data_IF_125675539513
#
_entry.id   IF_125675539513
#
_cell.length_a   1.000
_cell.length_b   1.000
_cell.length_c   1.000
_cell.angle_alpha   90.00
_cell.angle_beta   90.00
_cell.angle_gamma   90.00
#
_symmetry.space_group_name_H-M   'P 1'
#
loop_
_entity.id
_entity.type
_entity.pdbx_description
1 polymer ?
#
# COMPACT_ATOMS: atom_id res chain seq x y z
N UNK A 1 71.92 41.51 -35.04
CA UNK A 1 72.14 40.05 -34.36
C UNK A 1 71.26 38.99 -35.09
N UNK A 2 71.64 38.56 -36.54
CA UNK A 2 70.95 37.63 -37.09
C UNK A 2 72.02 36.64 -37.77
N UNK A 3 71.78 35.38 -36.70
CA UNK A 3 72.81 34.50 -36.60
C UNK A 3 71.87 33.20 -36.70
N UNK A 4 70.63 33.06 -37.75
CA UNK A 4 69.69 31.81 -37.76
C UNK A 4 70.57 30.31 -37.89
N UNK A 5 69.98 29.65 -37.76
CA UNK A 5 71.05 28.58 -37.22
C UNK A 5 71.44 27.63 -38.23
N UNK A 6 72.09 27.19 -39.38
CA UNK A 6 72.15 25.97 -40.57
C UNK A 6 72.68 25.17 -40.31
N UNK A 7 72.39 24.59 -39.49
CA UNK A 7 72.40 22.96 -39.01
C UNK A 7 71.69 21.93 -39.42
N UNK A 8 71.08 21.74 -40.41
CA UNK A 8 70.36 21.24 -40.90
C UNK A 8 71.12 19.53 -40.76
N UNK A 9 71.48 18.80 -40.04
CA UNK A 9 71.89 17.45 -39.83
C UNK A 9 71.32 16.48 -40.48
N UNK A 10 71.06 16.03 -42.00
CA UNK A 10 70.15 14.77 -42.11
C UNK A 10 70.57 13.44 -41.50
N UNK A 11 69.85 13.09 -40.42
CA UNK A 11 70.32 11.84 -39.67
C UNK A 11 69.94 10.75 -40.37
N UNK A 12 70.80 9.41 -41.45
CA UNK A 12 69.44 8.76 -42.20
C UNK A 12 69.43 7.43 -41.29
N UNK A 13 68.79 6.56 -40.88
CA UNK A 13 68.27 5.66 -40.68
C UNK A 13 69.80 4.63 -40.63
N UNK A 14 70.04 4.26 -39.60
CA UNK A 14 71.54 3.50 -39.38
C UNK A 14 71.36 2.39 -39.58
N UNK A 15 71.95 1.63 -40.41
CA UNK A 15 72.13 0.82 -40.62
C UNK A 15 71.79 -0.46 -39.47
N UNK A 16 71.01 -1.49 -40.18
CA UNK A 16 70.35 -3.03 -38.85
C UNK A 16 71.50 -3.45 -38.67
N UNK A 17 71.74 -3.79 -36.97
CA UNK A 17 73.18 -4.80 -36.71
C UNK A 17 72.00 -5.58 -36.05
N UNK A 18 72.03 -6.90 -36.37
CA UNK A 18 71.10 -8.08 -35.53
C UNK A 18 72.26 -8.84 -34.70
N UNK A 19 72.02 -8.83 -33.12
CA UNK A 19 72.73 -9.83 -32.58
C UNK A 19 72.96 -10.89 -32.63
N UNK A 20 73.60 -11.49 -32.97
CA UNK A 20 74.00 -13.09 -32.53
C UNK A 20 73.94 -14.09 -31.24
N UNK A 21 72.58 -14.77 -31.47
CA UNK A 21 72.78 -15.56 -29.39
C UNK A 21 73.21 -16.63 -30.00
N UNK A 22 73.83 -17.32 -29.02
CA UNK A 22 75.16 -18.40 -28.54
C UNK A 22 73.80 -19.27 -28.26
N UNK A 23 72.32 -18.88 -27.99
CA UNK A 23 71.19 -20.23 -27.49
C UNK A 23 71.00 -21.44 -28.23
N UNK A 24 71.41 -22.43 -27.86
CA UNK A 24 71.11 -23.58 -28.64
C UNK A 24 69.30 -24.10 -28.87
N UNK A 25 68.50 -23.07 -28.21
CA UNK A 25 67.04 -23.29 -28.06
C UNK A 25 66.49 -22.58 -29.36
N UNK A 26 65.09 -23.38 -30.09
CA UNK A 26 65.26 -23.38 -31.39
C UNK A 26 63.03 -23.09 -30.96
N UNK A 27 62.76 -23.60 -29.91
CA UNK A 27 61.65 -23.66 -29.42
C UNK A 27 60.95 -22.14 -29.17
N UNK A 28 59.77 -21.51 -29.88
CA UNK A 28 59.63 -20.36 -28.78
C UNK A 28 58.57 -20.48 -27.48
N UNK A 29 59.37 -20.78 -25.90
CA UNK A 29 58.77 -21.42 -25.00
C UNK A 29 59.12 -20.64 -23.91
N UNK A 30 58.52 -19.85 -23.79
CA UNK A 30 59.17 -19.37 -22.34
C UNK A 30 60.16 -20.31 -21.18
N UNK A 31 61.25 -19.81 -20.61
CA UNK A 31 61.98 -20.42 -19.92
C UNK A 31 60.93 -21.29 -18.75
N UNK A 32 61.91 -21.78 -18.14
CA UNK A 32 60.87 -23.05 -16.90
C UNK A 32 61.18 -21.83 -16.16
N UNK A 33 61.62 -20.99 -15.41
CA UNK A 33 61.53 -20.31 -14.62
C UNK A 33 60.74 -18.63 -14.51
N UNK A 34 59.98 -18.56 -15.67
CA UNK A 34 58.99 -17.95 -15.93
C UNK A 34 57.51 -18.07 -15.51
N UNK A 35 57.68 -18.93 -14.53
CA UNK A 35 56.03 -19.40 -13.81
C UNK A 35 56.18 -17.96 -13.13
N UNK A 36 54.31 -18.04 -13.17
CA UNK A 36 53.70 -17.10 -12.51
C UNK A 36 53.47 -16.96 -11.08
N UNK A 37 53.89 -18.21 -10.49
CA UNK A 37 53.83 -18.50 -9.44
C UNK A 37 54.49 -17.87 -8.22
N UNK A 38 55.84 -17.59 -9.17
CA UNK A 38 57.19 -16.64 -8.22
C UNK A 38 56.76 -15.17 -8.69
N UNK A 39 55.51 -14.65 -8.83
CA UNK A 39 54.42 -13.08 -8.93
C UNK A 39 54.79 -12.96 -7.70
N UNK A 40 55.38 -11.27 -7.28
CA UNK A 40 55.33 -11.05 -6.13
C UNK A 40 54.25 -10.64 -5.80
N UNK A 41 53.50 -10.74 -5.00
CA UNK A 41 51.95 -10.35 -4.55
C UNK A 41 51.51 -8.42 -4.16
N UNK A 42 52.30 -8.60 -3.98
CA UNK A 42 52.71 -6.91 -3.39
C UNK A 42 54.01 -6.70 -3.87
N UNK A 43 54.45 -6.58 -4.84
CA UNK A 43 55.50 -5.81 -5.37
C UNK A 43 55.48 -4.91 -5.57
N UNK A 44 56.29 -3.54 -5.48
CA UNK A 44 56.31 -1.85 -5.14
C UNK A 44 55.34 -1.41 -6.13
N UNK A 45 54.32 -0.56 -6.31
CA UNK A 45 53.74 -0.20 -7.22
C UNK A 45 53.66 1.44 -7.25
N UNK A 46 54.01 2.28 -8.19
CA UNK A 46 53.91 3.71 -7.66
C UNK A 46 52.14 4.07 -7.14
N UNK A 47 52.50 5.07 -6.12
CA UNK A 47 51.08 5.68 -5.70
C UNK A 47 50.74 7.01 -6.04
N UNK A 48 49.62 7.50 -5.63
CA UNK A 48 49.47 9.12 -5.89
C UNK A 48 49.37 9.59 -7.31
N UNK A 49 49.74 10.62 -7.38
CA UNK A 49 49.61 10.98 -8.71
C UNK A 49 50.96 10.31 -9.95
N UNK A 50 52.21 9.69 -9.50
CA UNK A 50 53.39 9.12 -10.01
C UNK A 50 52.18 7.63 -10.26
N UNK A 51 51.45 7.34 -9.65
CA UNK A 51 50.94 5.84 -10.63
C UNK A 51 50.13 6.44 -11.17
N UNK A 52 49.09 7.91 -11.06
CA UNK A 52 48.16 8.24 -11.90
C UNK A 52 48.98 8.63 -13.32
N UNK A 53 49.95 9.20 -13.46
CA UNK A 53 50.63 9.08 -15.11
C UNK A 53 51.44 7.96 -15.56
N UNK A 54 51.80 7.16 -14.81
CA UNK A 54 52.34 6.02 -15.21
C UNK A 54 51.42 4.98 -15.47
N UNK A 55 49.93 5.13 -15.14
CA UNK A 55 48.71 3.74 -15.16
C UNK A 55 48.74 4.04 -16.35
N UNK A 56 49.01 3.22 -17.86
CA UNK A 56 48.51 2.58 -18.75
C UNK A 56 46.52 2.96 -18.93
N UNK A 57 46.28 3.60 -18.94
CA UNK A 57 44.45 4.03 -18.66
C UNK A 57 44.13 3.17 -20.32
N UNK A 58 43.33 2.70 -20.59
CA UNK A 58 43.02 2.42 -22.13
C UNK A 58 41.48 2.48 -22.09
N UNK A 59 40.75 2.93 -20.98
CA UNK A 59 39.49 3.37 -21.15
C UNK A 59 39.08 4.44 -22.13
N UNK A 60 39.87 5.15 -23.07
CA UNK A 60 39.50 5.24 -24.53
C UNK A 60 39.81 4.72 -25.69
N UNK A 61 40.16 3.32 -25.61
CA UNK A 61 39.90 3.01 -26.61
C UNK A 61 38.81 1.14 -26.28
N UNK A 62 38.69 1.46 -24.88
CA UNK A 62 37.70 -0.03 -24.78
C UNK A 62 35.96 0.67 -24.61
N UNK A 63 35.46 0.10 -26.16
CA UNK A 63 33.80 0.44 -26.12
C UNK A 63 33.16 0.44 -24.83
N UNK A 64 32.44 1.42 -24.82
CA UNK A 64 31.54 1.47 -23.42
C UNK A 64 30.54 0.27 -23.22
N UNK A 65 30.38 0.15 -22.17
CA UNK A 65 29.43 -1.05 -21.47
C UNK A 65 28.13 -0.26 -22.01
N UNK A 66 27.73 -1.51 -23.04
CA UNK A 66 25.71 -1.07 -23.65
C UNK A 66 24.44 -0.62 -22.47
N UNK A 67 24.74 0.65 -22.44
CA UNK A 67 23.55 1.14 -21.67
C UNK A 67 22.37 -0.05 -21.78
N UNK A 68 22.12 -0.59 -20.63
CA UNK A 68 20.84 -1.68 -20.63
C UNK A 68 18.99 -0.36 -20.68
N UNK A 69 18.36 -0.93 -21.93
CA UNK A 69 17.20 0.14 -22.27
C UNK A 69 16.09 -0.35 -21.51
N UNK A 70 16.68 1.11 -20.50
CA UNK A 70 15.18 1.01 -19.59
C UNK A 70 13.91 1.90 -20.04
N UNK A 71 13.40 0.62 -20.56
CA UNK A 71 11.65 0.77 -21.11
C UNK A 71 10.83 0.40 -19.81
N UNK A 72 10.07 1.56 -19.22
CA UNK A 72 9.50 1.26 -18.26
C UNK A 72 7.94 1.95 -18.83
N UNK A 73 7.61 0.47 -19.48
CA UNK A 73 6.34 0.41 -20.31
C UNK A 73 5.02 0.53 -19.00
N UNK A 74 3.92 1.23 -19.04
CA UNK A 74 2.98 1.49 -18.19
C UNK A 74 2.44 -0.39 -18.44
N UNK A 75 1.58 -1.12 -17.46
CA UNK A 75 1.64 -2.11 -17.42
C UNK A 75 -0.22 -2.17 -17.99
N UNK A 76 -0.55 -3.09 -18.89
CA UNK A 76 -1.69 -3.07 -19.90
C UNK A 76 -2.87 -3.18 -18.86
N UNK A 77 -2.45 -3.57 -17.25
CA UNK A 77 -3.55 -4.38 -16.28
C UNK A 77 -4.33 -3.16 -15.80
N UNK A 78 -4.61 -1.71 -16.53
CA UNK A 78 -5.52 -0.79 -15.32
C UNK A 78 -6.53 -0.54 -15.14
N UNK A 79 -7.31 -1.42 -16.35
CA UNK A 79 -8.96 -2.27 -16.07
C UNK A 79 -9.38 -3.33 -15.52
N UNK A 80 -7.98 -4.14 -14.60
CA UNK A 80 -7.92 -5.33 -13.79
C UNK A 80 -7.91 -4.88 -12.41
N UNK A 81 -8.50 -5.38 -11.91
CA UNK A 81 -8.38 -4.83 -10.32
C UNK A 81 -7.88 -6.06 -9.77
N UNK A 82 -6.86 -5.21 -9.27
CA UNK A 82 -5.56 -5.81 -8.34
C UNK A 82 -6.01 -6.40 -7.23
N UNK A 83 -7.21 -5.95 -5.97
CA UNK A 83 -7.37 -5.88 -5.14
C UNK A 83 -8.29 -7.79 -4.74
N UNK A 84 -8.49 -8.49 -6.11
CA UNK A 84 -8.80 -9.51 -5.88
C UNK A 84 -10.41 -9.82 -5.50
N UNK A 85 -11.17 -9.15 -5.16
CA UNK A 85 -12.57 -9.30 -4.57
C UNK A 85 -13.21 -8.82 -5.33
N UNK A 86 -14.06 -9.10 -5.42
CA UNK A 86 -15.47 -8.34 -6.07
C UNK A 86 -16.57 -8.42 -5.90
N UNK A 87 -17.46 -7.35 -5.99
CA UNK A 87 -18.79 -7.18 -5.40
C UNK A 87 -19.84 -8.20 -6.02
N UNK A 88 -21.09 -8.50 -5.30
CA UNK A 88 -21.91 -9.43 -5.30
C UNK A 88 -22.91 -8.61 -5.90
N UNK A 89 -23.86 -9.01 -6.83
CA UNK A 89 -25.19 -8.76 -7.44
C UNK A 89 -25.90 -8.10 -6.11
N UNK A 90 -25.95 -9.00 -5.58
CA UNK A 90 -26.82 -9.10 -4.12
C UNK A 90 -26.91 -7.82 -3.88
N UNK A 91 -25.58 -7.80 -3.30
CA UNK A 91 -25.46 -6.62 -2.70
C UNK A 91 -25.22 -5.36 -3.47
N UNK A 92 -24.93 -5.72 -4.29
CA UNK A 92 -25.06 -4.44 -5.72
C UNK A 92 -26.65 -3.90 -5.36
N UNK A 93 -27.58 -4.39 -5.66
CA UNK A 93 -28.98 -4.60 -5.94
C UNK A 93 -29.57 -4.02 -4.98
N UNK A 94 -29.05 -4.68 -3.58
CA UNK A 94 -29.30 -3.90 -2.19
C UNK A 94 -29.10 -2.70 -1.71
N UNK A 95 -27.92 -2.37 -2.55
CA UNK A 95 -27.83 -0.89 -2.40
C UNK A 95 -28.15 0.22 -3.31
N UNK A 96 -28.32 -0.55 -4.30
CA UNK A 96 -28.98 0.62 -5.29
C UNK A 96 -30.25 0.28 -6.10
N UNK A 97 -30.97 -0.58 -5.44
CA UNK A 97 -32.33 -1.09 -6.20
C UNK A 97 -32.33 -2.05 -6.99
N UNK A 98 -33.00 -2.67 -7.95
CA UNK A 98 -33.16 -3.53 -8.86
C UNK A 98 -34.16 -3.78 -9.37
N UNK A 99 -34.05 -3.60 -11.05
CA UNK A 99 -34.97 -2.97 -11.81
C UNK A 99 -36.24 -4.25 -11.87
N UNK A 100 -36.38 -5.59 -11.30
CA UNK A 100 -37.30 -6.49 -11.12
C UNK A 100 -38.06 -5.67 -10.04
N UNK A 101 -37.64 -4.81 -9.25
CA UNK A 101 -38.61 -4.01 -7.78
C UNK A 101 -39.23 -2.25 -7.84
N UNK A 102 -39.01 -2.17 -9.46
CA UNK A 102 -39.06 -0.52 -9.64
C UNK A 102 -40.13 -0.35 -9.83
N UNK A 103 -41.47 -1.47 -9.73
CA UNK A 103 -42.89 -0.65 -10.05
C UNK A 103 -43.30 -0.72 -8.36
N UNK A 104 -42.56 -1.63 -7.52
CA UNK A 104 -42.70 -1.48 -6.00
C UNK A 104 -42.18 -0.30 -5.72
N UNK A 105 -40.90 0.27 -6.21
CA UNK A 105 -40.60 1.03 -5.79
C UNK A 105 -41.37 2.41 -5.86
N UNK A 106 -41.63 2.19 -7.30
CA UNK A 106 -42.33 3.97 -7.99
C UNK A 106 -43.89 3.76 -7.49
N UNK A 107 -44.51 2.81 -6.25
CA UNK A 107 -45.68 2.61 -5.77
C UNK A 107 -45.66 3.36 -4.72
N UNK A 108 -44.54 2.61 -3.50
CA UNK A 108 -43.77 3.37 -2.59
C UNK A 108 -43.37 4.97 -2.57
N UNK A 109 -42.47 4.75 -3.54
CA UNK A 109 -42.17 6.67 -3.73
C UNK A 109 -43.69 7.59 -4.23
N UNK A 110 -44.66 7.07 -4.75
CA UNK A 110 -45.55 7.92 -5.19
C UNK A 110 -46.59 7.96 -4.01
N UNK A 111 -46.67 6.89 -2.98
CA UNK A 111 -47.50 7.04 -1.52
C UNK A 111 -46.86 7.85 -0.85
N UNK A 112 -45.33 7.90 -0.74
CA UNK A 112 -44.79 8.82 0.34
C UNK A 112 -44.59 9.92 -0.59
N UNK A 113 -44.84 10.94 -1.56
CA UNK A 113 -45.16 11.89 -2.05
C UNK A 113 -46.54 12.19 -2.12
N UNK A 114 -47.47 11.62 -1.90
CA UNK A 114 -49.36 11.59 -1.59
C UNK A 114 -49.30 12.41 -0.29
N UNK A 115 -48.27 11.11 0.87
CA UNK A 115 -48.33 11.41 2.28
C UNK A 115 -47.83 13.02 2.39
N UNK A 116 -46.71 13.14 1.56
CA UNK A 116 -45.92 14.41 1.58
C UNK A 116 -47.11 15.75 1.71
N UNK A 117 -47.75 15.64 0.28
CA UNK A 117 -48.84 15.97 -0.28
C UNK A 117 -49.47 16.84 1.25
N UNK A 118 -50.48 15.36 1.49
CA UNK A 118 -51.46 15.59 2.73
C UNK A 118 -50.70 16.24 3.72
N UNK A 119 -49.33 15.82 4.22
CA UNK A 119 -48.74 16.84 5.40
C UNK A 119 -48.55 18.23 5.22
N UNK A 120 -48.45 18.89 4.33
CA UNK A 120 -48.33 19.77 3.71
C UNK A 120 -49.55 20.50 3.52
N UNK A 121 -50.79 19.75 3.55
CA UNK A 121 -52.17 20.64 4.42
C UNK A 121 -52.01 20.82 6.04
N UNK A 122 -52.64 21.91 6.30
CA UNK A 122 -52.50 22.40 7.62
C UNK A 122 -53.53 21.27 8.28
N UNK A 123 -53.33 20.11 8.89
CA UNK A 123 -53.99 19.55 9.54
C UNK A 123 -54.81 20.14 11.04
N UNK A 124 -55.56 21.10 10.65
CA UNK A 124 -56.33 21.86 11.60
C UNK A 124 -56.98 20.66 12.25
N UNK A 125 -55.97 20.60 13.84
CA UNK A 125 -56.10 19.52 14.40
C UNK A 125 -57.86 20.12 15.46
N UNK A 126 -58.84 19.39 14.70
CA UNK A 126 -60.08 19.64 15.06
C UNK A 126 -60.18 19.13 16.71
N UNK A 127 -59.12 19.43 17.47
CA UNK A 127 -59.12 18.74 19.08
C UNK A 127 -58.95 20.17 19.95
N UNK A 128 -60.03 20.56 20.88
CA UNK A 128 -59.69 21.87 21.23
C UNK A 128 -58.55 21.43 22.04
N UNK A 129 -57.33 22.22 21.68
CA UNK A 129 -56.43 22.62 22.58
C UNK A 129 -56.46 23.39 23.90
N UNK A 130 -56.47 22.77 24.78
CA UNK A 130 -57.04 23.77 25.94
C UNK A 130 -55.58 24.67 25.79
N UNK A 131 -56.30 25.92 26.33
CA UNK A 131 -54.89 26.80 26.11
C UNK A 131 -54.15 26.37 27.34
N UNK A 132 -52.53 27.04 27.06
CA UNK A 132 -51.70 26.98 28.33
C UNK A 132 -51.55 27.23 29.40
N UNK A 133 -53.01 28.61 29.35
CA UNK A 133 -53.41 29.07 30.76
C UNK A 133 -54.34 27.76 30.91
N UNK A 134 -54.92 27.21 30.43
CA UNK A 134 -55.95 26.09 31.14
C UNK A 134 -55.53 25.52 31.68
N UNK A 135 -54.52 24.55 31.28
CA UNK A 135 -53.44 23.80 31.76
C UNK A 135 -53.20 23.72 32.62
N UNK A 136 -52.28 25.25 33.12
CA UNK A 136 -51.82 25.67 34.28
C UNK A 136 -52.97 25.95 35.40
N UNK A 137 -54.49 26.73 35.13
CA UNK A 137 -55.52 26.18 35.93
C UNK A 137 -56.04 25.50 36.77
N UNK A 138 -55.98 24.02 35.24
CA UNK A 138 -56.20 23.16 36.36
C UNK A 138 -54.99 22.11 37.03
N UNK A 139 -53.65 22.62 36.82
CA UNK A 139 -52.62 22.12 37.21
C UNK A 139 -52.72 22.88 38.99
N UNK A 140 -53.32 24.18 39.21
CA UNK A 140 -53.25 24.84 40.28
C UNK A 140 -54.64 24.45 40.93
N UNK A 141 -55.97 23.93 40.17
CA UNK A 141 -56.88 23.34 40.96
C UNK A 141 -56.55 22.15 41.26
N UNK A 142 -55.77 20.85 40.90
CA UNK A 142 -55.76 19.84 41.45
C UNK A 142 -54.79 20.19 42.44
N UNK A 143 -53.93 20.95 42.45
CA UNK A 143 -52.82 20.87 43.77
C UNK A 143 -53.26 21.19 44.90
N UNK A 144 -54.39 22.26 44.31
CA UNK A 144 -55.30 23.11 45.57
C UNK A 144 -56.27 22.05 46.51
N UNK A 145 -56.89 21.10 45.44
CA UNK A 145 -57.83 20.21 46.03
C UNK A 145 -56.88 18.77 46.67
N UNK A 146 -55.66 18.45 46.22
CA UNK A 146 -54.94 17.80 47.14
C UNK A 146 -54.20 18.96 48.09
N UNK A 147 -53.98 20.19 48.75
CA UNK A 147 -53.87 20.33 49.72
C UNK A 147 -55.07 20.41 50.49
N UNK A 148 -56.33 20.60 50.11
CA UNK A 148 -57.71 20.82 50.74
C UNK A 148 -58.24 19.36 51.45
N UNK A 149 -57.18 17.98 51.28
CA UNK A 149 -57.78 16.88 51.71
C UNK A 149 -57.14 17.04 53.27
N UNK A 150 -57.73 16.93 54.23
CA UNK A 150 -57.52 16.65 55.69
C UNK A 150 -56.66 15.62 55.45
N UNK A 151 -55.94 16.34 56.17
CA UNK A 151 -54.42 15.06 56.64
C UNK A 151 -55.26 14.58 57.69
N UNK A 152 -55.25 12.83 58.16
CA UNK A 152 -56.46 12.01 58.49
C UNK A 152 -55.56 11.90 60.01
N UNK A 153 -55.81 12.12 60.98
CA UNK A 153 -55.29 12.34 62.47
C UNK A 153 -55.00 10.63 62.52
N UNK A 154 -53.52 10.72 62.73
CA UNK A 154 -53.21 9.46 63.27
C UNK A 154 -53.74 8.33 64.21
N UNK A 155 -53.77 7.39 63.49
CA UNK A 155 -54.68 5.87 63.93
C UNK A 155 -56.43 6.28 63.46
N UNK A 156 -56.45 6.71 62.55
CA UNK A 156 -57.72 6.54 61.94
C UNK A 156 -57.72 5.32 60.69
N UNK A 157 -57.30 4.39 61.03
CA UNK A 157 -57.45 3.14 60.60
C UNK A 157 -57.09 1.81 60.96
N UNK A 158 -57.20 1.51 62.49
CA UNK A 158 -57.21 0.49 63.07
C UNK A 158 -58.12 0.11 63.32
N UNK A 159 -59.00 -0.72 62.38
CA UNK A 159 -60.00 -1.66 62.36
C UNK A 159 -59.75 -3.04 61.87
N UNK A 160 -59.77 -3.89 62.28
CA UNK A 160 -59.23 -5.29 61.71
C UNK A 160 -60.29 -5.59 60.36
N UNK A 161 -60.31 -5.15 59.38
CA UNK A 161 -60.99 -4.94 58.17
C UNK A 161 -60.44 -5.94 57.24
N UNK A 162 -60.02 -7.39 57.41
CA UNK A 162 -59.18 -8.50 56.88
C UNK A 162 -60.22 -9.60 56.80
N UNK A 163 -61.17 -9.96 56.24
CA UNK A 163 -61.49 -10.68 55.90
C UNK A 163 -60.47 -11.87 55.76
N UNK A 164 -60.98 -13.35 56.02
CA UNK A 164 -60.34 -14.83 55.66
C UNK A 164 -59.98 -14.51 54.23
N UNK A 165 -59.08 -14.81 53.58
CA UNK A 165 -58.77 -14.16 52.15
C UNK A 165 -59.13 -15.69 51.34
N UNK A 166 -59.93 -14.72 50.17
CA UNK A 166 -60.26 -16.06 49.00
C UNK A 166 -59.50 -16.24 48.19
N UNK A 167 -58.91 -17.94 48.56
CA UNK A 167 -58.09 -18.48 48.36
C UNK A 167 -57.91 -18.33 46.41
N UNK A 168 -56.96 -18.15 46.03
CA UNK A 168 -56.90 -17.45 44.50
C UNK A 168 -56.30 -18.67 43.90
N UNK A 169 -56.27 -20.19 43.80
CA UNK A 169 -55.68 -20.89 43.28
C UNK A 169 -55.01 -20.39 41.80
N UNK A 170 -54.22 -20.21 41.81
CA UNK A 170 -53.17 -19.86 40.00
C UNK A 170 -53.51 -21.55 39.20
N UNK A 171 -53.94 -21.26 38.47
CA UNK A 171 -53.86 -22.15 37.23
C UNK A 171 -52.49 -22.13 36.79
N UNK A 172 -51.85 -23.68 36.94
CA UNK A 172 -50.45 -23.58 36.15
C UNK A 172 -50.69 -23.81 34.64
N UNK A 173 -50.50 -22.66 33.63
CA UNK A 173 -50.17 -22.30 32.07
C UNK A 173 -48.93 -23.63 32.19
N UNK A 174 -48.72 -24.67 31.28
CA UNK A 174 -47.50 -24.75 31.06
C UNK A 174 -46.56 -24.51 30.44
N UNK A 175 -45.15 -24.61 31.52
CA UNK A 175 -43.67 -23.51 31.15
C UNK A 175 -43.43 -24.09 29.98
N UNK A 176 -43.32 -22.78 29.14
CA UNK A 176 -42.47 -23.06 27.52
C UNK A 176 -40.82 -23.08 28.10
N UNK A 177 -40.78 -24.37 27.71
CA UNK A 177 -39.14 -24.61 27.67
C UNK A 177 -38.18 -23.46 27.07
N UNK A 178 -37.77 -21.90 27.56
CA UNK A 178 -36.89 -21.24 26.83
C UNK A 178 -35.55 -22.08 27.36
N UNK A 179 -35.14 -22.54 25.87
CA UNK A 179 -33.64 -22.94 25.52
C UNK A 179 -32.55 -21.15 25.80
N UNK A 180 -31.96 -21.32 26.90
CA UNK A 180 -31.15 -20.25 27.35
C UNK A 180 -30.22 -19.77 26.47
N UNK A 181 -30.06 -19.02 25.21
CA UNK A 181 -29.69 -18.88 24.14
C UNK A 181 -28.66 -17.28 25.38
N UNK A 182 -27.57 -17.54 25.99
CA UNK A 182 -27.02 -16.58 26.81
C UNK A 182 -26.56 -15.43 25.42
N UNK A 183 -27.13 -14.36 25.08
CA UNK A 183 -26.71 -13.48 24.53
C UNK A 183 -25.72 -12.64 25.34
N UNK A 184 -24.81 -12.08 25.56
CA UNK A 184 -23.83 -11.38 26.12
C UNK A 184 -23.96 -9.78 25.84
N UNK A 185 -25.09 -9.24 26.27
CA UNK A 185 -25.28 -8.13 25.82
C UNK A 185 -23.93 -7.11 26.67
N UNK A 186 -22.78 -6.80 26.07
CA UNK A 186 -21.71 -5.93 26.15
C UNK A 186 -22.85 -4.29 26.57
N UNK A 187 -22.73 -4.06 28.24
CA UNK A 187 -22.93 -2.69 28.29
C UNK A 187 -22.30 -1.60 27.37
N UNK A 188 -23.44 -0.77 26.57
CA UNK A 188 -23.40 0.11 25.72
C UNK A 188 -21.80 1.28 26.62
N UNK A 189 -20.87 1.28 26.43
CA UNK A 189 -19.66 2.07 27.05
C UNK A 189 -19.89 3.25 25.72
N UNK A 190 -20.36 4.37 26.70
CA UNK A 190 -20.26 5.97 25.87
C UNK A 190 -18.59 6.06 25.39
N UNK A 191 -18.38 5.98 24.60
CA UNK A 191 -17.12 6.50 24.15
C UNK A 191 -16.81 7.87 23.54
N UNK A 192 -16.42 8.89 24.33
CA UNK A 192 -16.07 10.11 24.25
C UNK A 192 -14.69 10.13 23.13
N UNK A 193 -15.44 10.71 22.11
CA UNK A 193 -14.35 11.13 21.32
C UNK A 193 -14.25 12.29 20.94
N UNK A 194 -13.12 12.71 21.94
CA UNK A 194 -11.84 14.36 22.24
C UNK A 194 -11.71 14.74 20.71
N UNK A 195 -12.57 15.32 20.41
CA UNK A 195 -12.17 15.98 18.71
C UNK A 195 -11.54 16.98 19.24
N UNK A 196 -9.99 17.40 18.14
CA UNK A 196 -9.78 18.53 18.33
C UNK A 196 -9.76 18.81 16.72
N UNK A 197 -10.58 19.62 16.20
CA UNK A 197 -10.74 20.29 15.22
C UNK A 197 -9.56 21.66 14.77
N UNK A 198 -8.60 20.63 13.88
CA UNK A 198 -7.86 21.63 13.15
C UNK A 198 -8.16 21.92 12.21
N UNK A 199 -8.19 23.06 11.89
CA UNK A 199 -8.67 23.72 10.48
C UNK A 199 -7.20 23.73 9.71
N UNK A 200 -7.66 23.96 8.30
CA UNK A 200 -6.61 23.42 7.46
C UNK A 200 -5.71 25.23 7.27
N UNK A 201 -6.21 26.02 7.79
CA UNK A 201 -5.80 27.19 7.93
C UNK A 201 -5.04 27.63 8.91
N UNK A 202 -4.87 26.72 9.69
CA UNK A 202 -3.92 26.69 11.02
C UNK A 202 -3.00 26.69 11.12
N UNK A 203 -2.23 25.64 9.85
CA UNK A 203 -1.12 25.16 9.55
C UNK A 203 -0.02 25.82 8.66
N UNK A 204 1.21 25.88 9.61
CA UNK A 204 2.36 26.73 8.72
C UNK A 204 2.23 26.47 7.60
N UNK A 205 2.01 26.80 6.54
CA UNK A 205 2.64 26.73 5.09
C UNK A 205 4.24 25.48 5.52
N UNK A 206 3.81 24.28 4.93
CA UNK A 206 5.32 23.46 5.04
C UNK A 206 6.36 24.70 4.36
N UNK A 207 7.57 25.26 4.13
CA UNK A 207 8.44 25.90 3.80
C UNK A 207 9.08 25.09 3.06
N UNK A 208 9.06 25.50 1.44
CA UNK A 208 9.58 25.11 0.58
C UNK A 208 10.90 24.24 1.11
N UNK A 209 10.96 23.16 0.20
CA UNK A 209 12.75 22.44 0.28
C UNK A 209 13.62 23.23 -0.93
N UNK A 210 14.40 23.88 0.30
CA UNK A 210 15.18 24.67 -0.09
C UNK A 210 16.56 23.28 0.00
N UNK A 211 16.79 23.81 -1.90
CA UNK A 211 17.99 23.08 -2.35
C UNK A 211 19.39 23.27 -1.98
N UNK A 212 19.57 22.43 -0.55
CA UNK A 212 20.94 22.84 -0.11
C UNK A 212 21.90 21.82 -0.94
N UNK A 213 22.07 21.62 -2.20
CA UNK A 213 22.92 21.25 -3.22
C UNK A 213 23.51 22.19 -3.30
N UNK A 214 24.95 23.06 -2.85
CA UNK A 214 25.72 23.90 -3.26
C UNK A 214 26.48 24.23 -2.18
N UNK A 215 27.72 23.11 -1.91
CA UNK A 215 28.83 22.67 -0.65
C UNK A 215 29.70 21.87 -1.61
N UNK A 216 30.32 22.14 -2.29
CA UNK A 216 31.33 21.98 -2.84
C UNK A 216 32.77 22.77 -2.02
N UNK A 217 33.43 22.29 -1.38
CA UNK A 217 34.26 23.28 -0.70
C UNK A 217 34.81 22.14 0.65
N UNK A 218 35.87 22.45 0.83
CA UNK A 218 36.64 21.28 1.65
C UNK A 218 36.89 21.38 3.05
N UNK A 219 37.32 20.53 3.66
CA UNK A 219 38.41 20.36 4.96
C UNK A 219 38.96 19.48 5.36
N UNK A 220 40.08 19.11 5.23
CA UNK A 220 40.99 18.21 5.45
C UNK A 220 41.80 18.80 6.96
N UNK A 221 41.58 17.73 7.46
CA UNK A 221 41.96 17.65 9.28
C UNK A 221 41.44 17.17 10.19
N UNK A 222 41.99 15.74 10.67
CA UNK A 222 42.71 15.12 11.99
C UNK A 222 41.39 14.63 12.86
N UNK A 223 41.80 13.60 12.97
CA UNK A 223 41.50 13.17 14.17
C UNK A 223 41.99 11.44 14.55
N UNK A 224 43.37 10.93 15.36
CA UNK A 224 43.45 9.43 15.24
C UNK A 224 42.78 8.85 15.83
N UNK A 225 42.99 7.27 15.79
CA UNK A 225 43.50 6.25 16.49
C UNK A 225 42.27 5.70 16.83
N UNK A 226 42.79 4.17 17.00
CA UNK A 226 41.31 3.55 17.52
C UNK A 226 40.96 2.10 16.73
N UNK A 227 41.77 1.33 16.46
CA UNK A 227 42.20 -0.14 17.40
C UNK A 227 40.99 -1.58 16.85
N UNK A 228 42.06 -2.33 16.14
CA UNK A 228 41.68 -3.86 16.60
C UNK A 228 40.51 -4.69 16.32
N UNK A 229 40.91 -5.23 14.93
CA UNK A 229 40.96 -6.55 15.68
C UNK A 229 39.70 -7.62 14.70
N UNK A 230 39.72 -9.01 13.79
CA UNK A 230 38.76 -9.90 14.03
C UNK A 230 39.10 -10.21 12.70
N UNK A 231 40.01 -10.58 12.34
CA UNK A 231 40.16 -12.35 11.08
C UNK A 231 38.89 -13.42 11.66
N UNK A 232 38.10 -13.94 10.40
CA UNK A 232 37.48 -15.36 10.31
C UNK A 232 36.28 -15.24 9.54
N UNK A 233 35.53 -15.84 8.46
CA UNK A 233 36.50 -16.58 8.06
C UNK A 233 35.62 -17.22 6.75
N UNK A 234 36.26 -17.73 5.62
CA UNK A 234 36.05 -18.53 4.92
C UNK A 234 34.45 -19.16 4.74
N UNK A 235 34.01 -19.39 3.27
CA UNK A 235 34.01 -20.65 2.52
C UNK A 235 33.08 -20.75 1.39
N UNK A 236 33.62 -21.57 0.66
CA UNK A 236 32.91 -22.09 -0.69
C UNK A 236 32.22 -20.41 -1.86
N UNK A 237 33.13 -21.22 -3.06
CA UNK A 237 33.67 -22.55 -3.80
C UNK A 237 32.42 -23.21 -4.44
N UNK A 238 32.18 -22.89 -6.18
CA UNK A 238 32.48 -23.13 -6.99
C UNK A 238 31.85 -24.60 -7.65
N UNK A 239 32.20 -24.28 -8.93
CA UNK A 239 30.73 -25.06 -10.24
C UNK A 239 29.65 -24.14 -10.64
N UNK A 240 29.35 -24.55 -11.37
CA UNK A 240 30.10 -25.28 -13.11
C UNK A 240 29.21 -24.44 -14.08
N UNK A 241 29.65 -24.10 -15.21
CA UNK A 241 30.77 -25.04 -16.08
C UNK A 241 30.39 -25.58 -16.75
N UNK A 242 29.36 -25.62 -18.23
CA UNK A 242 28.76 -26.54 -19.06
C UNK A 242 28.18 -25.87 -20.24
N UNK A 243 28.98 -25.66 -21.34
CA UNK A 243 28.66 -25.26 -22.86
C UNK A 243 27.22 -26.06 -23.51
N UNK A 244 26.59 -25.96 -24.26
CA UNK A 244 25.70 -26.00 -25.57
C UNK A 244 25.70 -24.90 -26.74
N UNK A 245 26.03 -24.12 -27.30
CA UNK A 245 25.62 -24.15 -28.76
C UNK A 245 25.12 -24.73 -29.50
N UNK A 246 24.31 -24.50 -30.63
CA UNK A 246 23.41 -25.26 -31.44
C UNK A 246 22.52 -25.13 -31.77
N UNK A 247 22.72 -24.61 -33.27
CA UNK A 247 22.18 -23.75 -33.88
C UNK A 247 20.43 -24.02 -34.31
N UNK A 248 19.84 -22.80 -35.00
CA UNK A 248 18.86 -22.88 -36.09
C UNK A 248 17.35 -23.62 -36.21
N UNK A 249 16.73 -22.89 -36.35
CA UNK A 249 15.59 -22.19 -37.35
C UNK A 249 14.54 -23.46 -37.90
N UNK A 250 13.13 -23.23 -37.85
CA UNK A 250 11.91 -23.79 -38.13
C UNK A 250 10.79 -23.28 -37.89
N UNK A 251 9.94 -22.79 -38.63
CA UNK A 251 8.79 -22.07 -38.35
C UNK A 251 7.30 -22.83 -37.61
N UNK A 252 6.56 -22.47 -37.08
CA UNK A 252 5.35 -23.03 -37.18
C UNK A 252 4.00 -21.85 -36.52
N UNK A 253 3.39 -20.68 -37.10
CA UNK A 253 2.32 -21.04 -37.62
C UNK A 253 1.37 -20.76 -36.50
N UNK A 254 0.45 -20.02 -36.77
CA UNK A 254 -0.55 -19.47 -35.69
C UNK A 254 -1.96 -20.12 -35.98
N UNK A 255 -2.55 -20.50 -34.69
CA UNK A 255 -3.86 -20.80 -35.26
C UNK A 255 -5.25 -20.71 -36.38
N UNK A 256 -5.29 -21.64 -37.29
CA UNK A 256 -6.50 -21.44 -37.84
C UNK A 256 -8.04 -21.22 -37.45
N UNK A 257 -8.72 -20.10 -37.67
CA UNK A 257 -9.94 -20.12 -37.79
C UNK A 257 -10.66 -21.03 -38.27
N UNK A 258 -11.73 -22.23 -37.21
CA UNK A 258 -12.21 -22.87 -38.02
C UNK A 258 -13.90 -22.67 -37.87
N UNK A 259 -13.62 -22.47 -39.53
CA UNK A 259 -15.13 -22.83 -39.85
C UNK A 259 -15.97 -23.84 -39.70
N UNK A 260 -17.22 -23.08 -39.18
CA UNK A 260 -18.17 -24.32 -38.79
C UNK A 260 -19.08 -24.33 -39.92
N UNK A 261 -19.28 -25.08 -40.40
CA UNK A 261 -19.92 -25.94 -41.65
C UNK A 261 -21.52 -26.46 -41.15
N UNK A 262 -23.11 -25.30 -41.48
CA UNK A 262 -23.85 -25.64 -40.80
C UNK A 262 -24.54 -26.51 -41.39
N UNK A 263 -24.43 -26.96 -42.11
CA UNK A 263 -24.99 -28.34 -42.94
C UNK A 263 -24.79 -29.36 -42.18
N UNK A 264 -25.77 -29.92 -41.49
CA UNK A 264 -26.20 -31.55 -41.76
C UNK A 264 -26.78 -31.73 -39.89
N UNK A 265 -28.47 -31.91 -39.78
CA UNK A 265 -28.85 -32.56 -38.75
C UNK A 265 -29.07 -31.10 -38.05
N UNK A 266 -30.55 -31.26 -38.42
CA UNK A 266 -31.88 -30.71 -37.29
C UNK A 266 -33.04 -31.58 -37.74
N UNK A 267 -33.46 -32.83 -37.71
CA UNK A 267 -34.86 -33.23 -37.87
C UNK A 267 -35.57 -32.20 -37.39
N UNK A 268 -36.72 -31.87 -37.79
CA UNK A 268 -37.96 -31.34 -37.57
C UNK A 268 -38.99 -32.01 -37.22
N UNK A 269 -39.40 -31.55 -35.53
CA UNK A 269 -40.01 -31.59 -35.14
C UNK A 269 -40.61 -30.32 -33.98
#
# INVERSE_FOLDING_TARGET
MGNDVEDETEILVTKEIVKKNTSSKKADVPPPSATKDRARKNRPQPTGNEAAIREKNTNRIVEPPVPAKQRSSKPRTDRQDRTGKSDTAKKIKKGWGDDNQELESELAGAADAEAEAEEGEPQVSTKPVKSYADYFAELKLSADALKATSKRTANAGAEDKWGPGEVIVKESKPQADSAASKKNSRKKEKNLLDFEATFADAQPEPRGKDSSNRGRGGARGGARGGARGGARGNARGNTRGGARGGARGGANAGPAKKEINFDEKFPAL
#
